data_IF_797190392090
#
_entry.id   IF_797190392090
#
_cell.length_a   1.000
_cell.length_b   1.000
_cell.length_c   1.000
_cell.angle_alpha   90.00
_cell.angle_beta   90.00
_cell.angle_gamma   90.00
#
_symmetry.space_group_name_H-M   'P 1'
#
loop_
_entity.id
_entity.type
_entity.pdbx_description
1 polymer ?
#
# COMPACT_ATOMS: atom_id res chain seq x y z
N UNK A 1 -31.35 23.42 19.32
CA UNK A 1 -32.17 22.33 19.76
C UNK A 1 -30.96 21.19 20.30
N UNK A 2 -30.91 20.72 21.45
CA UNK A 2 -30.13 20.13 21.79
C UNK A 2 -30.04 18.84 21.52
N UNK A 3 -28.91 18.20 20.05
CA UNK A 3 -28.50 16.89 20.12
C UNK A 3 -27.84 16.43 21.33
N UNK A 4 -28.60 15.60 22.34
CA UNK A 4 -27.42 15.22 23.76
C UNK A 4 -26.74 13.89 22.03
N UNK A 5 -25.17 13.68 22.83
CA UNK A 5 -24.75 12.79 22.27
C UNK A 5 -25.65 11.52 22.70
N UNK A 6 -25.63 10.01 21.31
CA UNK A 6 -26.37 8.98 21.25
C UNK A 6 -26.08 8.40 22.24
N UNK A 7 -24.47 8.42 22.95
CA UNK A 7 -23.39 7.58 23.62
C UNK A 7 -22.59 9.07 24.40
N UNK A 8 -22.96 8.79 25.86
CA UNK A 8 -22.26 10.05 26.55
C UNK A 8 -20.47 9.50 26.94
N UNK A 9 -19.90 10.50 27.07
CA UNK A 9 -18.59 10.09 27.43
C UNK A 9 -18.26 9.26 28.97
N UNK A 10 -17.38 8.44 29.20
CA UNK A 10 -17.42 7.99 30.46
C UNK A 10 -17.23 8.51 31.27
N UNK A 11 -17.92 9.03 32.05
CA UNK A 11 -18.06 9.58 33.76
C UNK A 11 -17.96 11.47 33.67
N UNK A 12 -18.61 11.83 32.50
CA UNK A 12 -18.89 13.47 32.79
C UNK A 12 -17.25 13.97 32.38
N UNK A 13 -16.48 13.51 31.67
CA UNK A 13 -15.14 13.69 31.38
C UNK A 13 -15.47 15.10 29.99
N UNK A 14 -15.45 16.49 30.72
CA UNK A 14 -15.52 17.62 29.71
C UNK A 14 -15.22 17.50 28.31
N UNK A 15 -13.68 16.51 28.12
CA UNK A 15 -12.84 16.93 27.23
C UNK A 15 -13.47 15.55 26.05
N UNK A 16 -13.92 14.80 26.37
CA UNK A 16 -14.90 13.93 25.15
C UNK A 16 -16.34 14.37 25.13
N UNK A 17 -16.91 15.23 25.87
CA UNK A 17 -18.06 15.45 25.78
C UNK A 17 -18.48 16.70 25.27
N UNK A 18 -17.50 17.72 24.80
CA UNK A 18 -17.67 18.74 24.18
C UNK A 18 -16.57 18.31 22.65
N UNK A 19 -16.70 17.00 22.93
CA UNK A 19 -15.37 17.18 21.50
C UNK A 19 -15.62 15.77 20.64
N UNK A 20 -16.89 14.95 21.05
CA UNK A 20 -17.65 13.49 20.60
C UNK A 20 -17.17 13.48 19.06
N UNK A 21 -17.92 14.36 18.40
CA UNK A 21 -18.12 15.16 16.79
C UNK A 21 -17.29 15.36 16.20
N UNK A 22 -16.06 15.58 16.99
CA UNK A 22 -14.59 16.23 15.95
C UNK A 22 -13.84 15.28 16.46
N UNK A 23 -13.85 14.36 17.50
CA UNK A 23 -12.54 13.78 17.81
C UNK A 23 -12.68 12.15 17.69
N UNK A 24 -12.18 11.21 16.64
CA UNK A 24 -12.45 9.93 16.53
C UNK A 24 -12.09 8.95 17.51
N UNK A 25 -11.09 9.44 18.34
CA UNK A 25 -10.80 8.93 19.72
C UNK A 25 -12.00 8.90 20.38
N UNK A 26 -12.73 9.86 20.93
CA UNK A 26 -13.67 10.12 21.58
C UNK A 26 -14.51 9.31 21.12
N UNK A 27 -15.26 9.34 19.70
CA UNK A 27 -15.62 8.13 19.38
C UNK A 27 -15.53 6.97 19.77
N UNK A 28 -14.15 6.35 19.42
CA UNK A 28 -14.08 5.29 19.65
C UNK A 28 -14.47 4.64 21.43
N UNK A 29 -13.69 5.33 22.03
CA UNK A 29 -14.00 5.45 23.70
C UNK A 29 -15.42 5.06 23.67
N UNK A 30 -16.31 5.97 23.22
CA UNK A 30 -17.66 6.48 23.72
C UNK A 30 -18.12 5.08 23.03
N UNK A 31 -18.11 4.21 21.52
CA UNK A 31 -18.72 3.00 21.12
C UNK A 31 -18.19 2.19 22.11
N UNK A 32 -16.75 1.57 22.41
CA UNK A 32 -16.11 0.62 23.38
C UNK A 32 -17.09 0.93 24.51
N UNK A 33 -17.65 2.08 25.30
CA UNK A 33 -18.20 1.94 26.38
C UNK A 33 -19.54 1.61 26.19
N UNK A 34 -20.24 1.88 25.43
CA UNK A 34 -21.89 1.37 24.98
C UNK A 34 -21.40 0.04 24.74
N UNK A 35 -20.99 -0.75 24.41
CA UNK A 35 -20.77 -1.99 24.29
C UNK A 35 -20.62 -2.84 25.21
N UNK A 36 -18.94 -2.28 25.95
CA UNK A 36 -18.69 -2.91 27.13
C UNK A 36 -19.68 -3.13 28.29
N UNK A 37 -20.93 -2.23 28.32
CA UNK A 37 -21.55 -1.94 29.38
C UNK A 37 -22.74 -2.77 29.91
N UNK A 38 -23.11 -3.64 28.04
CA UNK A 38 -23.87 -4.75 28.10
C UNK A 38 -23.30 -6.07 28.27
N UNK A 39 -22.22 -5.96 28.78
CA UNK A 39 -21.18 -7.00 28.77
C UNK A 39 -20.44 -7.86 27.72
N UNK A 40 -20.53 -7.02 26.71
CA UNK A 40 -19.67 -7.71 25.07
C UNK A 40 -18.42 -7.16 25.27
N UNK A 41 -17.55 -8.55 24.87
CA UNK A 41 -16.33 -7.95 24.17
C UNK A 41 -16.02 -7.14 22.96
N UNK A 42 -15.23 -6.22 22.95
CA UNK A 42 -15.51 -5.53 21.71
C UNK A 42 -14.16 -5.65 20.89
N UNK A 43 -14.01 -5.90 19.71
CA UNK A 43 -12.94 -5.29 18.50
C UNK A 43 -13.02 -4.19 17.85
N UNK A 44 -12.46 -3.16 18.57
CA UNK A 44 -12.08 -1.91 17.67
C UNK A 44 -11.16 -2.08 16.39
N UNK A 45 -11.56 -1.84 15.54
CA UNK A 45 -10.77 -1.42 14.44
C UNK A 45 -10.99 0.13 13.51
N UNK A 46 -9.83 0.65 12.65
CA UNK A 46 -10.40 1.41 11.94
C UNK A 46 -11.09 1.13 10.61
N UNK A 47 -11.32 2.22 10.16
CA UNK A 47 -11.91 1.37 8.93
C UNK A 47 -11.11 1.11 7.16
N UNK A 48 -9.83 0.96 7.64
CA UNK A 48 -8.68 1.00 6.86
C UNK A 48 -7.98 -0.70 7.49
N UNK A 49 -8.97 -0.96 8.42
CA UNK A 49 -8.27 -2.60 8.48
C UNK A 49 -8.66 -3.69 7.57
N UNK A 50 -8.43 -4.52 7.02
CA UNK A 50 -9.20 -5.49 6.73
C UNK A 50 -8.65 -6.71 6.77
N UNK A 51 -9.31 -7.41 7.27
CA UNK A 51 -9.01 -9.08 8.03
C UNK A 51 -9.30 -9.75 6.63
N UNK A 52 -7.83 -10.74 6.37
CA UNK A 52 -7.90 -11.38 5.18
C UNK A 52 -8.29 -12.90 5.84
N UNK A 53 -8.84 -12.89 7.41
CA UNK A 53 -8.94 -14.61 7.86
C UNK A 53 -9.99 -14.33 9.33
N UNK A 54 -10.79 -14.63 10.06
CA UNK A 54 -11.08 -14.47 11.10
C UNK A 54 -10.58 -14.68 12.04
N UNK A 55 -10.52 -13.25 13.23
CA UNK A 55 -9.31 -12.86 14.33
C UNK A 55 -9.82 -13.57 15.08
N UNK A 56 -11.11 -14.27 15.51
CA UNK A 56 -11.72 -14.26 16.44
C UNK A 56 -11.09 -15.50 17.21
N UNK A 57 -10.64 -16.93 16.47
CA UNK A 57 -9.65 -18.06 17.08
C UNK A 57 -8.65 -17.79 17.30
N UNK A 58 -7.67 -16.00 17.03
CA UNK A 58 -6.68 -16.02 17.67
C UNK A 58 -7.09 -15.08 18.84
N UNK A 59 -7.85 -14.32 19.11
CA UNK A 59 -8.21 -13.85 19.93
C UNK A 59 -8.57 -14.78 21.73
N UNK A 60 -9.16 -15.65 20.95
CA UNK A 60 -9.97 -17.10 22.40
C UNK A 60 -8.45 -17.39 22.30
N UNK A 61 -7.40 -17.54 22.00
CA UNK A 61 -6.35 -18.57 22.45
C UNK A 61 -5.77 -17.64 23.60
N UNK A 62 -6.05 -16.55 23.82
CA UNK A 62 -5.49 -15.44 24.76
C UNK A 62 -6.51 -15.09 26.04
N UNK A 63 -7.07 -16.28 26.90
CA UNK A 63 -7.76 -15.15 27.95
C UNK A 63 -7.31 -14.50 28.58
N UNK A 64 -6.55 -14.74 29.17
CA UNK A 64 -5.81 -13.55 30.73
C UNK A 64 -6.02 -12.10 30.21
N UNK A 65 -5.64 -11.67 28.63
CA UNK A 65 -5.53 -10.58 27.98
C UNK A 65 -7.11 -9.81 28.26
N UNK A 66 -6.86 -8.82 28.92
CA UNK A 66 -8.18 -7.87 28.96
C UNK A 66 -8.37 -6.62 28.05
N UNK A 67 -7.13 -6.56 27.52
CA UNK A 67 -6.67 -6.04 26.30
C UNK A 67 -5.70 -6.32 25.10
N UNK A 68 -5.85 -6.84 23.80
CA UNK A 68 -4.99 -7.00 23.00
C UNK A 68 -4.80 -6.00 22.22
N UNK A 69 -4.13 -5.46 21.77
CA UNK A 69 -3.57 -4.03 20.64
C UNK A 69 -2.82 -4.96 19.08
N UNK A 70 -2.79 -4.26 18.73
CA UNK A 70 -1.94 -4.08 17.29
C UNK A 70 -0.49 -4.03 17.71
N UNK A 71 0.87 -4.24 17.12
CA UNK A 71 1.88 -3.81 17.55
C UNK A 71 2.38 -2.62 16.36
N UNK A 72 3.07 -1.26 16.93
CA UNK A 72 3.63 -0.56 15.89
C UNK A 72 4.93 -0.87 15.37
N UNK A 73 5.53 -1.53 15.89
CA UNK A 73 6.91 -2.23 15.54
C UNK A 73 6.79 -2.76 14.09
N UNK A 74 8.39 -2.96 13.29
CA UNK A 74 8.34 -3.09 11.78
C UNK A 74 9.03 -3.77 11.69
N UNK A 75 9.20 -4.92 12.81
CA UNK A 75 10.31 -6.10 12.89
C UNK A 75 8.92 -6.62 14.37
N UNK A 76 9.13 -8.02 14.60
CA UNK A 76 8.15 -9.04 14.89
C UNK A 76 9.42 -9.26 16.19
N UNK A 77 8.85 -9.61 17.54
CA UNK A 77 10.10 -10.52 18.27
C UNK A 77 9.79 -11.57 18.45
N UNK A 78 8.66 -12.62 17.78
CA UNK A 78 8.55 -14.02 17.97
C UNK A 78 10.12 -14.66 16.98
N UNK A 79 9.72 -16.06 17.22
CA UNK A 79 10.77 -16.61 16.43
C UNK A 79 9.80 -17.11 15.29
N UNK A 80 10.66 -18.06 14.21
CA UNK A 80 10.12 -18.14 12.74
C UNK A 80 9.01 -18.98 13.05
N UNK A 81 8.16 -19.58 12.25
CA UNK A 81 6.61 -19.98 12.60
C UNK A 81 6.06 -19.81 13.76
N UNK A 82 6.93 -18.96 14.46
CA UNK A 82 5.59 -18.43 16.13
C UNK A 82 3.97 -17.71 15.60
N UNK A 83 3.47 -18.45 16.05
CA UNK A 83 2.11 -17.71 15.16
C UNK A 83 1.64 -17.05 16.87
N UNK A 84 1.99 -17.03 17.97
CA UNK A 84 1.56 -16.65 18.99
C UNK A 84 1.61 -14.77 19.09
N UNK A 85 1.25 -14.38 20.77
CA UNK A 85 1.47 -12.36 20.50
C UNK A 85 2.75 -12.42 20.92
N UNK A 86 3.01 -11.06 20.62
CA UNK A 86 4.59 -10.43 20.48
C UNK A 86 5.22 -10.44 22.07
N UNK A 87 6.17 -10.69 22.07
CA UNK A 87 6.82 -10.80 23.17
C UNK A 87 6.21 -8.88 24.43
N UNK A 88 6.73 -9.43 25.65
CA UNK A 88 5.98 -8.24 26.25
C UNK A 88 6.76 -7.07 26.06
N UNK A 89 8.26 -7.01 25.69
CA UNK A 89 9.22 -6.47 26.03
C UNK A 89 8.51 -5.61 24.87
N UNK A 90 8.08 -6.00 23.67
CA UNK A 90 7.99 -5.24 22.10
C UNK A 90 6.76 -3.99 22.54
N UNK A 91 6.59 -3.90 23.99
CA UNK A 91 5.31 -3.06 24.28
C UNK A 91 6.11 -1.51 24.49
N UNK A 92 7.83 -1.89 24.70
CA UNK A 92 8.70 -0.43 24.70
C UNK A 92 8.59 0.19 22.77
N UNK A 93 8.50 -0.34 21.89
CA UNK A 93 8.40 -0.07 20.67
C UNK A 93 6.73 0.47 20.78
N UNK A 94 5.87 0.28 21.33
CA UNK A 94 4.14 1.36 21.19
C UNK A 94 3.71 -0.04 20.47
N UNK A 95 2.33 0.61 20.46
CA UNK A 95 1.38 0.22 20.32
C UNK A 95 0.05 1.07 18.76
N UNK A 96 -0.39 0.32 17.92
CA UNK A 96 -1.10 0.71 17.06
C UNK A 96 -3.02 0.58 17.44
N UNK A 97 -3.13 2.16 17.53
CA UNK A 97 -4.25 2.27 18.24
C UNK A 97 -5.44 1.81 16.92
N UNK A 98 -5.40 1.45 16.03
CA UNK A 98 -6.15 1.27 15.15
C UNK A 98 -6.87 -0.47 15.26
N UNK A 99 -5.92 -1.16 15.81
CA UNK A 99 -7.31 -1.90 16.11
C UNK A 99 -6.90 -3.01 17.30
N UNK A 100 -7.90 -2.81 18.50
CA UNK A 100 -8.11 -3.27 19.69
C UNK A 100 -9.03 -4.34 20.04
N UNK A 101 -8.71 -5.61 21.10
CA UNK A 101 -9.64 -6.12 21.27
C UNK A 101 -9.66 -5.70 22.66
N UNK A 102 -11.35 -4.99 23.11
CA UNK A 102 -11.58 -4.78 25.21
C UNK A 102 -12.19 -5.60 25.24
N UNK A 103 -11.75 -6.65 26.55
CA UNK A 103 -13.34 -7.60 27.35
C UNK A 103 -13.83 -6.56 28.27
N UNK A 104 -15.28 -6.99 28.66
CA UNK A 104 -16.32 -6.50 29.32
C UNK A 104 -15.88 -6.97 30.75
N UNK A 105 -14.97 -5.92 31.14
CA UNK A 105 -14.57 -6.10 32.85
C UNK A 105 -15.28 -4.58 33.47
N UNK A 106 -15.65 -4.23 34.68
CA UNK A 106 -15.41 -3.28 35.46
C UNK A 106 -14.22 -2.55 35.79
N UNK A 107 -12.95 -3.04 35.29
CA UNK A 107 -11.66 -2.93 35.29
C UNK A 107 -11.84 -1.71 34.26
N UNK A 108 -12.22 -2.69 32.52
CA UNK A 108 -12.30 -1.83 31.99
C UNK A 108 -12.73 -1.05 31.15
N UNK A 109 -14.15 -1.01 31.62
CA UNK A 109 -14.72 0.50 31.78
C UNK A 109 -14.24 1.40 32.46
N UNK A 110 -13.50 1.12 33.70
CA UNK A 110 -13.04 2.44 34.19
C UNK A 110 -11.70 2.43 33.75
N UNK A 111 -10.75 1.84 32.91
CA UNK A 111 -9.75 2.28 31.80
C UNK A 111 -10.15 3.51 30.86
N UNK A 112 -11.45 2.98 30.20
CA UNK A 112 -12.01 3.99 29.23
C UNK A 112 -11.97 5.75 29.53
N UNK A 113 -12.60 5.61 31.09
CA UNK A 113 -12.52 6.61 31.96
C UNK A 113 -10.95 7.42 31.76
N UNK A 114 -10.22 7.10 31.97
CA UNK A 114 -8.53 7.03 32.25
C UNK A 114 -7.98 7.31 30.80
N UNK A 115 -8.76 6.28 30.08
CA UNK A 115 -8.03 6.77 28.46
C UNK A 115 -8.72 8.43 28.15
N UNK A 116 -9.73 8.78 28.63
CA UNK A 116 -10.40 9.96 27.84
C UNK A 116 -10.17 11.15 28.67
N UNK A 117 -9.50 10.86 29.97
CA UNK A 117 -8.70 12.00 30.83
C UNK A 117 -7.10 12.09 29.87
N UNK A 118 -6.83 11.52 29.58
CA UNK A 118 -5.44 11.10 28.88
C UNK A 118 -5.13 11.99 27.44
N UNK A 119 -6.68 11.96 26.78
CA UNK A 119 -6.78 12.76 25.74
C UNK A 119 -6.43 14.27 25.26
N UNK A 120 -6.44 15.28 25.98
CA UNK A 120 -6.12 16.32 26.02
C UNK A 120 -4.56 16.50 25.67
N UNK A 121 -4.71 16.88 24.61
CA UNK A 121 -3.07 17.86 24.24
C UNK A 121 -2.36 16.65 23.29
N UNK A 122 -3.01 15.26 22.90
CA UNK A 122 -2.60 14.04 22.42
C UNK A 122 -3.55 13.25 20.89
N UNK A 123 -2.95 12.63 20.53
CA UNK A 123 -3.53 11.99 19.74
C UNK A 123 -4.41 10.56 19.82
N UNK A 124 -5.18 9.70 19.34
CA UNK A 124 -5.65 8.78 20.25
C UNK A 124 -4.51 7.78 20.79
N UNK A 125 -3.44 7.65 19.48
CA UNK A 125 -2.79 6.64 20.20
C UNK A 125 -1.81 6.89 21.44
N UNK A 126 -1.23 8.36 21.35
CA UNK A 126 -0.48 8.93 22.16
C UNK A 126 -1.25 8.63 23.95
N UNK A 127 -2.46 9.39 23.38
CA UNK A 127 -3.65 8.92 24.99
C UNK A 127 -3.32 7.77 25.65
N UNK A 128 -3.92 6.75 24.71
CA UNK A 128 -3.73 4.98 24.88
C UNK A 128 -2.66 4.41 25.64
N UNK A 129 -1.67 4.92 24.90
CA UNK A 129 -0.31 4.63 25.56
C UNK A 129 -0.12 4.75 27.06
N UNK A 130 -0.05 6.61 27.27
CA UNK A 130 -0.15 7.37 28.13
C UNK A 130 -1.13 6.08 29.26
N UNK A 131 -2.25 6.14 29.03
CA UNK A 131 -3.30 5.93 30.58
C UNK A 131 -2.89 4.07 30.88
N UNK A 132 -2.57 3.41 29.52
CA UNK A 132 -1.94 2.26 30.10
C UNK A 132 -0.59 2.35 31.07
N UNK A 133 0.04 3.06 30.59
CA UNK A 133 1.27 3.38 31.20
C UNK A 133 0.68 3.98 32.74
N UNK A 134 -0.16 4.28 32.98
CA UNK A 134 -0.20 5.04 34.57
C UNK A 134 0.07 3.99 35.61
N UNK A 135 0.97 3.86 36.42
CA UNK A 135 0.94 3.54 38.05
C UNK A 135 2.09 2.00 37.37
N UNK A 136 2.05 2.12 36.01
CA UNK A 136 3.28 1.04 35.77
C UNK A 136 4.81 1.42 36.18
N UNK A 137 5.33 0.56 36.20
CA UNK A 137 6.89 1.24 36.24
C UNK A 137 7.55 1.15 34.88
N UNK A 138 8.83 1.70 34.85
CA UNK A 138 10.00 1.77 33.62
C UNK A 138 9.22 0.45 32.65
N UNK A 139 9.56 -0.50 33.70
CA UNK A 139 9.56 -1.78 32.94
C UNK A 139 8.02 -2.51 33.47
N UNK A 140 6.92 -2.95 32.65
CA UNK A 140 6.29 -3.51 33.43
C UNK A 140 6.16 -5.02 33.52
N UNK A 141 5.27 -5.14 34.23
CA UNK A 141 5.59 -6.38 35.49
C UNK A 141 4.53 -7.37 34.05
N UNK A 142 5.48 -8.77 33.95
CA UNK A 142 4.92 -9.56 33.71
C UNK A 142 3.71 -10.73 34.18
N UNK A 143 2.46 -11.51 33.62
CA UNK A 143 1.55 -12.08 34.16
C UNK A 143 2.32 -13.47 34.14
N UNK A 144 2.13 -13.56 35.32
CA UNK A 144 2.84 -14.97 35.87
C UNK A 144 2.93 -16.18 35.09
N UNK A 145 4.28 -16.83 34.66
CA UNK A 145 4.46 -17.97 33.98
C UNK A 145 4.06 -17.30 31.81
N UNK A 146 3.70 -16.06 31.88
CA UNK A 146 3.97 -15.36 30.37
C UNK A 146 4.56 -14.41 30.20
N UNK A 147 5.68 -14.39 29.31
CA UNK A 147 6.32 -13.58 28.58
C UNK A 147 6.15 -12.55 27.41
N UNK A 148 4.95 -13.09 27.34
CA UNK A 148 4.09 -11.88 26.16
C UNK A 148 3.00 -11.18 26.68
N UNK A 149 2.95 -11.55 27.91
CA UNK A 149 1.55 -10.56 28.89
C UNK A 149 2.05 -9.60 29.65
N UNK A 150 1.91 -8.73 29.71
CA UNK A 150 1.84 -7.87 30.85
C UNK A 150 1.09 -6.95 31.37
N UNK A 151 1.36 -6.34 32.57
CA UNK A 151 0.24 -5.55 33.45
C UNK A 151 0.34 -4.28 32.85
N UNK A 152 -0.95 -3.58 32.96
CA UNK A 152 -0.54 -2.29 32.70
C UNK A 152 -2.05 -1.53 33.39
N UNK A 153 -1.69 -0.02 33.72
CA UNK A 153 -2.76 0.41 34.13
C UNK A 153 -2.66 0.32 35.85
N UNK A 154 -1.31 -0.08 36.42
CA UNK A 154 -1.61 0.15 37.80
C UNK A 154 -1.70 -1.37 37.88
N UNK A 155 -1.98 -2.11 37.25
CA UNK A 155 -1.76 -3.63 37.45
C UNK A 155 -3.06 -4.33 37.82
N UNK A 156 -4.10 -3.28 37.00
CA UNK A 156 -5.58 -3.39 36.68
C UNK A 156 -5.91 -4.64 35.42
N UNK A 157 -5.38 -4.24 34.53
CA UNK A 157 -5.16 -4.65 33.36
C UNK A 157 -4.34 -5.31 32.64
N UNK A 158 -4.22 -5.96 32.28
CA UNK A 158 -3.53 -7.27 31.37
C UNK A 158 -3.26 -7.20 29.92
N UNK A 159 -2.36 -6.30 29.33
CA UNK A 159 -1.85 -6.24 28.12
C UNK A 159 -1.08 -7.48 27.28
N UNK A 160 -1.78 -7.34 26.45
CA UNK A 160 -0.70 -8.13 25.03
C UNK A 160 -1.05 -7.73 23.61
N UNK A 161 0.08 -7.86 23.19
CA UNK A 161 0.28 -6.94 21.35
C UNK A 161 0.25 -8.25 20.43
N UNK A 162 -0.81 -7.52 19.58
CA UNK A 162 -0.96 -8.55 18.52
C UNK A 162 0.50 -9.08 17.35
N UNK A 163 0.89 -9.81 16.97
CA UNK A 163 1.92 -9.99 16.20
C UNK A 163 2.15 -9.14 14.51
N UNK A 164 2.64 -8.46 14.74
CA UNK A 164 2.91 -7.33 13.58
C UNK A 164 3.26 -8.01 12.20
N UNK A 165 3.78 -9.37 12.24
CA UNK A 165 3.73 -10.32 11.27
C UNK A 165 2.51 -10.84 10.50
N UNK A 166 1.33 -10.73 11.38
CA UNK A 166 -0.20 -11.40 10.95
C UNK A 166 -0.91 -10.24 11.14
N UNK A 167 -0.64 -9.09 11.59
CA UNK A 167 -1.78 -8.34 12.17
C UNK A 167 -0.77 -6.90 11.67
N UNK A 168 -0.65 -6.34 10.65
CA UNK A 168 0.35 -5.60 9.71
C UNK A 168 -0.18 -4.13 8.72
N UNK A 169 0.66 -3.37 9.22
CA UNK A 169 0.78 -2.37 7.99
C UNK A 169 1.51 -2.40 6.80
N UNK A 170 2.82 -1.24 7.21
CA UNK A 170 3.99 -1.98 6.25
C UNK A 170 5.03 -3.27 6.55
N UNK A 171 4.43 -4.12 7.66
CA UNK A 171 4.77 -4.84 7.53
C UNK A 171 4.23 -6.25 6.44
N UNK A 172 3.15 -6.10 6.36
CA UNK A 172 1.87 -6.83 5.78
C UNK A 172 2.12 -6.18 3.99
N UNK A 173 2.26 -5.10 3.84
CA UNK A 173 2.33 -4.48 2.57
C UNK A 173 3.42 -4.27 1.73
N UNK A 174 4.33 -4.03 2.48
CA UNK A 174 6.00 -3.97 1.44
C UNK A 174 7.23 -4.81 2.49
N UNK A 175 6.85 -5.02 3.32
CA UNK A 175 7.94 -6.87 3.76
C UNK A 175 7.71 -8.09 3.37
N UNK A 176 5.90 -8.44 3.36
CA UNK A 176 5.55 -9.82 3.09
C UNK A 176 5.80 -10.26 4.10
N UNK A 177 6.23 -10.12 5.79
CA UNK A 177 6.61 -10.42 7.08
C UNK A 177 5.92 -11.58 7.23
N UNK A 178 4.28 -12.00 7.22
CA UNK A 178 3.62 -13.09 7.23
C UNK A 178 5.12 -14.62 6.52
N UNK A 179 4.68 -14.02 4.99
CA UNK A 179 5.29 -15.23 4.46
C UNK A 179 7.10 -15.22 4.92
N UNK A 180 8.16 -14.44 5.17
CA UNK A 180 8.77 -14.33 5.78
C UNK A 180 9.23 -15.65 6.90
N UNK A 181 8.10 -15.02 7.95
CA UNK A 181 7.93 -15.74 8.84
C UNK A 181 7.31 -17.18 8.89
N UNK A 182 6.83 -17.60 7.90
CA UNK A 182 6.31 -18.83 7.74
C UNK A 182 4.72 -18.94 8.45
N UNK A 183 3.91 -17.68 8.58
CA UNK A 183 2.60 -17.50 9.74
C UNK A 183 2.00 -16.98 8.23
N UNK A 184 0.41 -17.10 8.86
CA UNK A 184 -0.56 -16.32 8.02
C UNK A 184 -0.79 -15.23 8.64
N UNK A 185 -0.93 -14.43 7.15
CA UNK A 185 -2.04 -12.84 7.55
C UNK A 185 -3.07 -12.86 7.82
N UNK A 186 -3.55 -12.56 9.05
CA UNK A 186 -4.76 -12.44 9.78
C UNK A 186 -5.72 -10.76 8.41
N UNK A 187 -5.14 -9.89 9.63
CA UNK A 187 -5.38 -8.35 8.94
C UNK A 187 -4.18 -6.99 8.42
N UNK A 188 -4.37 -6.67 7.71
CA UNK A 188 -4.01 -5.55 6.98
C UNK A 188 -4.42 -4.65 7.18
N UNK A 189 -3.12 -3.68 7.79
CA UNK A 189 -3.73 -2.09 7.92
C UNK A 189 -3.19 -1.14 6.69
N UNK A 190 -3.85 -0.86 6.31
CA UNK A 190 -3.67 0.60 5.05
C UNK A 190 -3.27 1.38 5.62
N UNK A 191 -1.86 1.84 6.65
CA UNK A 191 -1.42 2.93 6.78
C UNK A 191 -0.01 2.78 6.14
N UNK A 192 0.40 3.40 7.08
CA UNK A 192 2.35 4.06 6.03
C UNK A 192 2.16 4.24 4.66
N UNK A 193 1.70 5.33 4.27
CA UNK A 193 1.29 5.60 2.56
C UNK A 193 0.77 7.15 2.50
N UNK A 194 1.11 7.84 1.97
CA UNK A 194 0.80 9.30 1.46
C UNK A 194 -0.03 9.76 0.72
N UNK A 195 -1.37 8.66 0.32
CA UNK A 195 -1.98 8.70 -0.67
C UNK A 195 -3.51 8.71 -0.54
N UNK A 196 -3.78 9.07 0.68
CA UNK A 196 -5.05 9.08 1.13
C UNK A 196 -5.84 8.13 1.33
N UNK A 197 -7.23 8.69 0.98
CA UNK A 197 -8.41 7.69 0.94
C UNK A 197 -7.87 6.22 -0.13
N UNK A 198 -7.89 7.48 -0.93
CA UNK A 198 -7.71 6.32 -2.70
C UNK A 198 -6.78 5.45 -2.89
N UNK A 199 -5.62 5.65 -2.60
CA UNK A 199 -4.14 5.23 -1.56
C UNK A 199 -4.54 3.94 -1.42
N UNK A 200 -5.23 3.90 -0.19
CA UNK A 200 -5.71 3.16 0.96
C UNK A 200 -6.50 1.70 0.36
N UNK A 201 -7.52 2.25 -0.19
CA UNK A 201 -8.52 1.60 -0.76
C UNK A 201 -7.25 0.81 -2.03
N UNK A 202 -6.93 1.20 -2.69
CA UNK A 202 -5.68 0.77 -3.85
C UNK A 202 -4.78 -0.42 -3.35
N UNK A 203 -4.41 0.11 -2.12
CA UNK A 203 -3.38 -1.19 -1.20
C UNK A 203 -3.77 -2.52 -0.92
N UNK A 204 -5.64 -1.57 -0.62
CA UNK A 204 -6.19 -3.32 -0.29
C UNK A 204 -6.40 -3.82 -0.99
N UNK A 205 -6.99 -3.30 -2.83
CA UNK A 205 -6.75 -3.88 -3.96
C UNK A 205 -5.87 -4.83 -4.24
N UNK A 206 -4.69 -4.01 -4.23
CA UNK A 206 -3.44 -4.65 -4.73
C UNK A 206 -3.13 -6.09 -3.64
N UNK A 207 -3.56 -6.43 -2.35
CA UNK A 207 -4.08 -7.05 -1.32
C UNK A 207 -4.77 -8.20 -1.98
N UNK A 208 -5.60 -7.89 -2.47
CA UNK A 208 -7.15 -8.25 -3.45
C UNK A 208 -7.87 -8.64 -2.31
N UNK A 209 -7.84 -7.88 -0.68
CA UNK A 209 -8.63 -7.60 0.32
C UNK A 209 -9.46 -6.76 0.08
N UNK A 210 -9.73 -5.72 -0.49
CA UNK A 210 -11.11 -4.74 -0.64
C UNK A 210 -12.06 -5.95 -2.14
N UNK A 211 -13.52 -5.49 -1.62
CA UNK A 211 -14.07 -5.58 -2.14
C UNK A 211 -14.89 -4.72 -3.20
N UNK A 212 -15.16 -4.36 -4.46
CA UNK A 212 -15.78 -3.62 -5.34
C UNK A 212 -16.36 -4.30 -5.86
N UNK A 213 -17.93 -3.63 -6.64
CA UNK A 213 -19.10 -4.16 -7.46
C UNK A 213 -18.63 -4.91 -8.29
N UNK A 214 -19.06 -6.12 -8.83
CA UNK A 214 -18.78 -6.75 -9.84
C UNK A 214 -18.26 -6.10 -10.90
N UNK A 215 -19.06 -5.39 -11.36
CA UNK A 215 -18.69 -4.43 -12.43
C UNK A 215 -16.86 -4.53 -12.64
N UNK A 216 -16.90 -3.84 -11.36
CA UNK A 216 -15.13 -3.44 -11.32
C UNK A 216 -13.87 -4.35 -12.41
N UNK A 217 -14.88 -5.57 -11.71
CA UNK A 217 -14.01 -7.20 -12.22
C UNK A 217 -14.35 -7.19 -13.57
N UNK A 218 -16.06 -7.82 -13.86
CA UNK A 218 -16.45 -8.39 -15.23
C UNK A 218 -16.46 -7.07 -16.39
N UNK A 219 -16.30 -5.76 -16.03
CA UNK A 219 -16.47 -4.90 -17.47
C UNK A 219 -15.07 -4.53 -18.13
N UNK A 220 -14.13 -4.22 -17.50
CA UNK A 220 -13.06 -3.57 -17.88
C UNK A 220 -12.42 -4.25 -19.71
N UNK A 221 -12.19 -3.90 -20.73
CA UNK A 221 -11.69 -3.80 -21.61
C UNK A 221 -9.80 -3.94 -21.28
N UNK A 222 -9.26 -4.93 -20.97
CA UNK A 222 -7.56 -4.61 -20.52
C UNK A 222 -6.30 -4.34 -21.42
N UNK A 223 -5.77 -3.51 -21.07
CA UNK A 223 -4.11 -3.24 -21.64
C UNK A 223 -3.21 -3.69 -20.86
N UNK A 224 -2.31 -4.89 -20.82
CA UNK A 224 -1.57 -5.30 -19.79
C UNK A 224 0.13 -5.11 -21.13
N UNK A 225 0.73 -5.58 -20.29
CA UNK A 225 2.40 -5.13 -21.25
C UNK A 225 3.33 -6.10 -20.40
N UNK A 226 4.15 -6.18 -21.18
CA UNK A 226 5.88 -7.36 -20.66
C UNK A 226 6.52 -5.62 -20.01
N UNK A 227 6.71 -5.63 -18.91
CA UNK A 227 7.51 -5.05 -18.39
C UNK A 227 9.30 -5.76 -17.81
N UNK A 228 9.88 -5.21 -18.54
CA UNK A 228 11.56 -5.14 -18.35
C UNK A 228 11.74 -4.82 -17.32
N UNK A 229 12.17 -5.43 -16.24
CA UNK A 229 12.54 -5.52 -14.76
C UNK A 229 13.94 -4.39 -14.93
N UNK A 230 13.67 -3.50 -13.78
CA UNK A 230 15.63 -2.89 -13.74
C UNK A 230 16.54 -3.72 -13.58
N UNK A 231 17.90 -3.14 -13.91
CA UNK A 231 18.89 -3.86 -13.58
C UNK A 231 19.03 -3.80 -12.01
N UNK A 232 19.41 -4.53 -11.36
CA UNK A 232 19.64 -5.01 -9.65
C UNK A 232 21.39 -5.46 -9.51
N UNK A 233 22.05 -4.33 -8.93
CA UNK A 233 23.19 -4.66 -8.51
C UNK A 233 23.36 -5.73 -8.08
N UNK A 234 24.63 -6.31 -8.11
CA UNK A 234 25.25 -8.04 -7.88
C UNK A 234 24.98 -7.88 -6.50
N UNK A 235 25.54 -6.66 -6.08
CA UNK A 235 26.27 -6.26 -4.57
C UNK A 235 25.04 -6.24 -3.77
N UNK A 236 24.11 -6.01 -3.88
CA UNK A 236 22.97 -5.93 -2.90
C UNK A 236 22.57 -7.36 -2.10
N UNK A 237 23.07 -8.29 -2.93
CA UNK A 237 23.36 -9.88 -2.04
C UNK A 237 24.00 -9.76 -0.61
N UNK A 238 24.67 -8.82 -0.49
CA UNK A 238 25.52 -8.87 0.87
C UNK A 238 25.32 -8.16 1.93
N UNK A 239 24.57 -7.86 2.16
CA UNK A 239 23.85 -6.63 3.70
C UNK A 239 24.98 -6.16 4.47
N UNK A 240 26.30 -5.54 3.77
CA UNK A 240 26.80 -4.21 4.27
C UNK A 240 26.85 -3.03 3.37
N UNK A 241 26.13 -2.36 4.16
CA UNK A 241 26.62 -1.16 3.03
C UNK A 241 27.31 0.08 4.17
N UNK A 242 28.30 0.50 3.44
CA UNK A 242 28.62 1.95 3.89
C UNK A 242 27.96 2.88 3.11
N UNK A 243 28.10 4.54 3.93
CA UNK A 243 27.56 5.18 3.51
C UNK A 243 27.68 5.64 1.64
N UNK A 244 28.72 4.90 0.94
CA UNK A 244 28.68 4.95 -0.61
C UNK A 244 28.21 3.69 -0.87
N UNK A 245 27.67 2.67 -0.32
CA UNK A 245 26.88 1.96 -0.59
C UNK A 245 25.48 1.90 -0.06
N UNK A 246 24.88 2.67 0.38
CA UNK A 246 23.31 3.38 0.45
C UNK A 246 23.67 4.32 -0.63
N UNK A 247 24.36 5.20 -1.12
CA UNK A 247 24.36 6.33 -1.98
C UNK A 247 24.28 5.49 -3.35
N UNK A 248 24.79 4.05 -3.79
CA UNK A 248 24.70 3.58 -5.05
C UNK A 248 23.71 3.09 -5.22
N UNK A 249 22.67 2.14 -3.85
CA UNK A 249 21.75 1.95 -3.99
C UNK A 249 20.76 2.34 -4.23
N UNK A 250 20.52 3.76 -3.36
CA UNK A 250 19.50 5.11 -4.10
C UNK A 250 19.91 5.53 -5.29
N UNK A 251 20.51 5.56 -5.83
CA UNK A 251 20.53 5.72 -7.26
C UNK A 251 20.55 4.79 -8.24
N UNK A 252 20.69 3.98 -7.91
CA UNK A 252 20.72 1.98 -8.59
C UNK A 252 18.68 2.20 -8.59
N UNK A 253 17.94 3.03 -7.68
CA UNK A 253 16.46 2.28 -7.21
C UNK A 253 16.17 3.56 -8.18
N UNK A 254 16.40 5.10 -8.01
CA UNK A 254 16.17 6.16 -8.96
C UNK A 254 16.20 5.82 -10.66
N UNK A 255 17.34 5.36 -10.78
CA UNK A 255 17.31 4.84 -12.36
C UNK A 255 16.98 3.64 -12.51
N UNK A 256 16.57 2.95 -11.50
CA UNK A 256 15.58 1.55 -11.90
C UNK A 256 14.12 2.10 -12.26
N UNK A 257 13.45 2.79 -11.22
CA UNK A 257 12.28 3.31 -11.41
C UNK A 257 12.00 4.23 -12.92
N UNK A 258 12.98 4.96 -12.98
CA UNK A 258 13.39 5.67 -14.19
C UNK A 258 12.57 4.77 -15.35
N UNK A 259 13.65 3.82 -15.78
CA UNK A 259 13.26 2.88 -16.54
C UNK A 259 12.52 1.92 -16.91
N UNK A 260 11.75 1.54 -15.43
CA UNK A 260 10.09 1.08 -15.65
C UNK A 260 8.83 2.31 -15.86
N UNK A 261 8.98 3.39 -15.18
CA UNK A 261 8.19 4.55 -15.40
C UNK A 261 8.01 4.81 -16.96
N UNK A 262 9.25 4.90 -17.06
CA UNK A 262 9.40 4.96 -18.98
C UNK A 262 8.58 3.66 -19.65
N UNK A 263 8.52 2.68 -18.90
CA UNK A 263 8.05 1.40 -19.97
C UNK A 263 6.13 1.83 -19.73
N UNK A 264 6.08 1.84 -18.69
CA UNK A 264 4.85 1.85 -18.02
C UNK A 264 4.30 3.34 -18.82
N UNK A 265 4.80 4.63 -19.01
CA UNK A 265 4.37 6.04 -19.73
C UNK A 265 3.51 5.24 -21.03
N UNK A 266 4.33 4.32 -21.20
CA UNK A 266 4.18 4.03 -23.07
C UNK A 266 2.92 2.94 -22.98
N UNK A 267 2.48 1.95 -21.82
CA UNK A 267 2.01 0.86 -21.88
C UNK A 267 0.08 1.97 -21.16
N UNK A 268 0.49 2.70 -20.44
CA UNK A 268 -0.63 3.51 -20.08
C UNK A 268 -1.25 4.52 -21.54
N UNK A 269 -0.39 5.30 -22.20
CA UNK A 269 -0.52 5.79 -23.03
C UNK A 269 -1.44 5.15 -24.82
N UNK A 270 -0.24 4.09 -24.84
CA UNK A 270 -1.72 2.78 -25.54
C UNK A 270 -2.99 2.90 -24.64
N UNK A 271 -2.74 2.62 -23.88
CA UNK A 271 -4.38 2.03 -23.35
C UNK A 271 -5.52 3.36 -23.56
N UNK A 272 -5.21 4.56 -23.05
CA UNK A 272 -5.93 5.64 -23.48
C UNK A 272 -6.14 5.32 -24.73
N UNK A 273 -5.30 5.76 -25.72
CA UNK A 273 -5.15 5.55 -26.90
C UNK A 273 -6.21 4.95 -27.61
N UNK A 274 -6.22 3.80 -27.29
CA UNK A 274 -6.95 2.68 -27.59
C UNK A 274 -8.48 2.33 -26.61
N UNK A 275 -8.86 3.24 -26.04
CA UNK A 275 -9.76 3.42 -24.73
C UNK A 275 -10.15 2.15 -24.38
N UNK A 276 -8.80 1.93 -23.35
CA UNK A 276 -8.72 0.24 -22.44
C UNK A 276 -8.18 0.82 -21.10
N UNK A 277 -9.08 -0.13 -20.28
CA UNK A 277 -7.78 0.23 -18.64
C UNK A 277 -6.92 -0.56 -18.98
N UNK A 278 -5.65 0.33 -18.59
CA UNK A 278 -3.88 -0.34 -17.97
C UNK A 278 -4.49 -1.01 -17.12
N UNK A 279 -3.88 -2.39 -17.30
CA UNK A 279 -3.17 -3.63 -16.47
C UNK A 279 -2.09 -3.24 -16.07
N UNK A 280 -1.72 -2.09 -14.83
CA UNK A 280 -0.50 -1.82 -14.48
C UNK A 280 0.41 -2.94 -14.13
N UNK A 281 1.96 -3.11 -14.09
CA UNK A 281 2.59 -4.29 -14.15
C UNK A 281 3.15 -4.19 -12.77
N UNK A 282 3.82 -5.33 -12.14
CA UNK A 282 4.47 -5.21 -10.85
C UNK A 282 5.44 -4.49 -10.91
N UNK A 283 5.94 -3.61 -10.44
CA UNK A 283 7.35 -2.48 -10.03
C UNK A 283 7.94 -2.77 -9.30
N UNK A 284 9.77 -2.84 -9.50
CA UNK A 284 10.30 -3.15 -8.54
C UNK A 284 11.32 -2.30 -8.02
N UNK A 285 11.16 -2.45 -6.47
CA UNK A 285 11.83 -1.78 -5.69
C UNK A 285 13.09 -1.98 -5.29
N UNK A 286 13.61 -1.28 -5.34
CA UNK A 286 15.28 -1.47 -4.58
C UNK A 286 15.20 -0.25 -3.13
N UNK A 287 14.41 0.24 -2.76
CA UNK A 287 14.51 1.47 -1.55
C UNK A 287 12.79 1.34 -1.22
N UNK A 288 12.43 1.39 0.12
CA UNK A 288 11.08 1.54 0.57
C UNK A 288 10.93 3.48 0.53
N UNK A 289 10.07 3.92 0.56
CA UNK A 289 9.22 5.15 0.67
C UNK A 289 8.48 5.48 2.12
N UNK A 290 9.07 6.92 2.72
CA UNK A 290 8.45 6.65 3.36
C UNK A 290 8.95 8.41 4.33
N UNK A 291 8.07 8.93 5.53
CA UNK A 291 7.95 9.98 5.98
C UNK A 291 9.45 10.10 6.40
N UNK A 292 10.25 8.99 7.03
CA UNK A 292 11.69 9.11 8.19
C UNK A 292 12.88 8.72 6.85
N UNK A 293 13.51 8.97 7.35
CA UNK A 293 14.99 9.23 6.57
C UNK A 293 15.34 7.42 6.80
N UNK A 294 15.18 6.97 5.39
CA UNK A 294 15.65 5.33 5.41
C UNK A 294 17.12 4.73 5.73
N UNK A 295 16.99 3.81 6.24
CA UNK A 295 18.04 3.11 6.55
C UNK A 295 18.25 1.84 5.85
N UNK A 296 19.90 2.06 5.23
CA UNK A 296 20.19 0.84 4.19
C UNK A 296 19.03 0.76 2.88
N UNK A 297 18.05 1.81 2.57
CA UNK A 297 17.10 1.59 1.84
C UNK A 297 16.13 1.30 2.44
N UNK A 298 15.86 0.96 3.40
CA UNK A 298 14.23 0.87 4.58
C UNK A 298 13.68 1.46 5.24
N UNK A 299 12.84 1.55 5.92
CA UNK A 299 11.72 2.41 6.80
C UNK A 299 12.84 1.83 8.09
N UNK A 300 12.63 2.44 8.70
CA UNK A 300 13.89 2.54 9.88
C UNK A 300 12.76 1.60 11.32
N UNK A 301 13.54 0.45 11.63
CA UNK A 301 12.82 -0.41 12.44
C UNK A 301 12.34 -1.37 11.20
N UNK A 302 12.82 -1.68 10.49
CA UNK A 302 11.91 -2.53 9.12
C UNK A 302 13.40 -3.61 8.26
N UNK A 303 14.32 -3.79 9.29
CA UNK A 303 15.69 -4.71 8.85
C UNK A 303 14.93 -5.94 7.59
N UNK A 304 14.09 -6.35 7.95
CA UNK A 304 13.78 -8.04 7.12
C UNK A 304 13.33 -7.67 6.07
N UNK A 305 12.53 -6.20 5.31
CA UNK A 305 12.48 -5.92 4.30
C UNK A 305 12.92 -6.39 3.39
N UNK A 306 12.32 -7.00 1.60
CA UNK A 306 13.25 -7.98 1.25
C UNK A 306 13.53 -6.80 0.41
N UNK A 307 14.87 -6.57 -0.42
CA UNK A 307 15.50 -5.59 -1.85
C UNK A 307 15.80 -7.10 -2.73
N UNK A 308 15.27 -6.70 -4.12
CA UNK A 308 14.31 -5.78 -4.09
C UNK A 308 13.11 -6.60 -3.42
N UNK A 309 11.68 -5.87 -3.89
CA UNK A 309 10.26 -5.53 -3.38
C UNK A 309 9.52 -5.59 -4.46
N UNK A 310 8.03 -6.04 -4.70
CA UNK A 310 7.36 -5.49 -5.26
C UNK A 310 7.03 -3.79 -4.81
N UNK A 311 7.12 -3.13 -5.89
CA UNK A 311 6.21 -1.63 -5.46
C UNK A 311 5.06 -1.69 -4.66
N UNK A 312 4.60 -1.23 -3.59
CA UNK A 312 3.63 -0.83 -3.35
C UNK A 312 2.87 0.44 -4.47
N UNK A 313 1.97 0.63 -4.97
CA UNK A 313 1.60 1.64 -6.21
C UNK A 313 1.59 2.98 -5.17
N UNK A 314 0.97 3.14 -4.40
CA UNK A 314 0.72 4.12 -3.36
C UNK A 314 2.26 5.13 -3.09
N UNK A 315 3.49 4.24 -3.09
CA UNK A 315 5.06 4.50 -2.90
C UNK A 315 5.56 4.86 -4.33
N UNK A 316 4.79 4.97 -5.25
CA UNK A 316 5.21 5.05 -6.86
C UNK A 316 4.44 6.48 -7.32
N UNK A 317 3.28 6.70 -7.16
CA UNK A 317 2.26 7.19 -7.64
C UNK A 317 1.46 7.95 -6.71
N UNK A 318 0.75 8.50 -6.54
CA UNK A 318 -0.46 9.47 -6.18
C UNK A 318 -1.68 8.72 -6.71
N UNK A 319 -2.02 7.77 -6.48
CA UNK A 319 -3.16 7.22 -7.22
C UNK A 319 -4.56 7.96 -7.50
N UNK A 320 -4.85 8.63 -6.64
CA UNK A 320 -5.79 10.09 -6.08
C UNK A 320 -5.51 10.79 -7.49
N UNK A 321 -4.46 10.93 -8.34
CA UNK A 321 -4.47 11.87 -9.31
C UNK A 321 -4.50 11.25 -10.36
N UNK A 322 -4.35 9.71 -10.39
CA UNK A 322 -4.34 8.70 -11.70
C UNK A 322 -6.26 8.69 -11.81
N UNK A 323 -6.77 9.26 -10.69
CA UNK A 323 -8.09 8.63 -10.75
C UNK A 323 -8.91 10.30 -11.26
N UNK A 324 -8.78 11.31 -10.69
CA UNK A 324 -9.46 12.11 -10.52
C UNK A 324 -9.64 13.05 -11.85
N UNK A 325 -10.52 13.27 -12.18
CA UNK A 325 -10.82 13.81 -13.57
C UNK A 325 -10.08 15.59 -13.62
N UNK A 326 -9.17 15.55 -13.88
CA UNK A 326 -8.15 16.77 -14.00
C UNK A 326 -8.78 17.52 -15.10
N UNK A 327 -8.69 18.77 -14.86
CA UNK A 327 -9.12 19.62 -16.11
C UNK A 327 -8.97 19.82 -17.58
N UNK A 328 -8.83 18.23 -17.66
CA UNK A 328 -8.07 17.92 -19.39
C UNK A 328 -8.35 16.49 -20.00
N UNK A 329 -9.11 16.72 -20.70
CA UNK A 329 -9.90 15.22 -21.18
C UNK A 329 -9.07 13.70 -21.11
N UNK A 330 -8.43 13.47 -20.53
CA UNK A 330 -7.35 12.11 -20.88
C UNK A 330 -8.19 11.28 -19.81
N UNK A 331 -9.04 10.52 -20.29
CA UNK A 331 -9.38 9.60 -18.74
C UNK A 331 -8.08 7.97 -18.90
N UNK A 332 -7.62 8.19 -17.95
CA UNK A 332 -6.81 7.23 -17.27
C UNK A 332 -7.11 6.23 -16.29
N UNK A 333 -8.03 5.39 -17.24
CA UNK A 333 -8.85 4.27 -15.95
C UNK A 333 -7.40 3.55 -16.08
N UNK A 334 -7.23 2.47 -14.99
CA UNK A 334 -6.19 1.32 -14.49
C UNK A 334 -7.19 0.19 -13.63
N UNK A 335 -6.15 -0.68 -13.67
CA UNK A 335 -6.01 -1.85 -12.62
C UNK A 335 -4.97 -2.57 -11.86
N UNK A 336 -4.71 -2.45 -10.70
CA UNK A 336 -3.79 -2.90 -10.02
C UNK A 336 -3.30 -4.20 -10.38
N UNK A 337 -1.79 -4.58 -10.67
CA UNK A 337 -1.09 -5.53 -10.59
C UNK A 337 -1.93 -7.42 -10.48
N UNK A 338 -2.30 -7.10 -9.37
CA UNK A 338 -2.99 -8.44 -9.00
C UNK A 338 -4.54 -8.62 -9.50
N UNK A 339 -4.77 -7.61 -9.92
CA UNK A 339 -6.33 -7.94 -10.47
C UNK A 339 -6.74 -9.52 -11.64
N UNK A 340 -5.50 -10.10 -12.21
CA UNK A 340 -5.63 -10.67 -12.70
C UNK A 340 -5.89 -12.39 -11.99
N UNK A 341 -5.36 -12.17 -10.54
CA UNK A 341 -4.96 -12.95 -9.93
C UNK A 341 -5.73 -13.18 -8.98
N UNK A 342 -6.51 -12.24 -8.85
CA UNK A 342 -7.74 -11.98 -7.89
C UNK A 342 -9.11 -12.62 -8.04
N UNK A 343 -9.55 -13.93 -7.73
CA UNK A 343 -10.60 -14.68 -7.88
C UNK A 343 -11.98 -14.31 -7.95
N UNK A 344 -12.18 -12.96 -8.01
CA UNK A 344 -12.97 -12.41 -8.64
C UNK A 344 -13.35 -11.80 -9.81
N UNK A 345 -12.31 -11.75 -10.36
CA UNK A 345 -11.90 -11.77 -12.03
C UNK A 345 -12.46 -12.72 -12.56
N UNK A 346 -12.46 -13.02 -13.72
CA UNK A 346 -13.08 -13.83 -14.58
C UNK A 346 -12.31 -14.30 -15.29
N UNK A 347 -11.98 -15.81 -15.23
CA UNK A 347 -10.87 -16.64 -16.02
C UNK A 347 -10.59 -16.16 -17.16
N UNK A 348 -11.93 -15.65 -17.83
CA UNK A 348 -11.78 -15.43 -19.55
C UNK A 348 -11.60 -14.02 -19.77
N UNK A 349 -11.09 -13.06 -18.94
CA UNK A 349 -10.03 -12.17 -18.67
C UNK A 349 -8.55 -12.75 -19.21
N UNK A 350 -8.50 -13.62 -18.36
CA UNK A 350 -7.17 -14.17 -18.66
C UNK A 350 -6.51 -14.18 -20.10
N UNK A 351 -7.66 -15.57 -20.45
CA UNK A 351 -7.46 -16.16 -22.09
C UNK A 351 -7.85 -16.02 -23.01
N UNK A 352 -8.63 -15.02 -23.10
CA UNK A 352 -9.08 -14.02 -24.35
C UNK A 352 -8.26 -12.65 -24.27
N UNK A 353 -7.22 -12.64 -25.09
CA UNK A 353 -5.91 -12.10 -25.44
C UNK A 353 -5.37 -12.03 -27.32
N UNK A 354 -5.17 -10.97 -26.99
CA UNK A 354 -4.64 -10.54 -28.27
C UNK A 354 -3.19 -10.23 -27.87
N UNK A 355 -1.92 -10.69 -28.74
CA UNK A 355 -0.30 -9.97 -28.51
C UNK A 355 -0.24 -9.18 -29.28
N UNK A 356 -0.09 -8.20 -29.29
CA UNK A 356 0.83 -6.84 -29.82
C UNK A 356 2.23 -6.83 -29.79
N UNK A 357 2.70 -7.52 -31.33
CA UNK A 357 4.00 -8.06 -30.83
C UNK A 357 5.10 -6.95 -32.44
N UNK A 358 6.15 -7.18 -32.49
CA UNK A 358 7.00 -5.85 -32.88
C UNK A 358 7.52 -6.73 -34.50
N UNK A 359 7.03 -6.27 -35.71
CA UNK A 359 7.85 -6.94 -36.75
C UNK A 359 9.97 -6.51 -36.63
N UNK A 360 10.30 -7.67 -36.84
CA UNK A 360 11.52 -7.54 -36.88
C UNK A 360 12.33 -7.98 -35.48
N UNK A 361 11.82 -7.99 -34.39
CA UNK A 361 12.55 -9.11 -33.36
C UNK A 361 12.52 -10.02 -34.10
N UNK A 362 14.17 -10.98 -33.54
CA UNK A 362 14.36 -12.09 -34.53
C UNK A 362 13.47 -13.38 -34.64
N UNK A 363 13.04 -13.92 -35.67
CA UNK A 363 12.25 -14.92 -36.43
C UNK A 363 11.04 -14.38 -37.12
N UNK A 364 10.78 -13.03 -37.65
CA UNK A 364 9.31 -12.85 -39.01
C UNK A 364 9.61 -13.57 -40.13
N UNK A 365 10.13 -14.57 -40.31
CA UNK A 365 10.26 -15.32 -41.56
C UNK A 365 9.43 -16.39 -41.46
N UNK A 366 9.07 -16.75 -40.02
CA UNK A 366 8.17 -18.09 -40.31
C UNK A 366 6.59 -17.99 -39.30
N UNK A 367 6.37 -17.20 -39.09
CA UNK A 367 5.20 -17.06 -37.92
C UNK A 367 3.68 -16.03 -38.69
N UNK A 368 3.24 -16.30 -40.05
CA UNK A 368 2.43 -15.31 -40.35
C UNK A 368 0.87 -16.02 -40.37
N UNK A 369 0.67 -16.83 -39.19
CA UNK A 369 -0.44 -17.07 -39.38
C UNK A 369 -1.56 -17.61 -37.91
N UNK A 370 -0.73 -16.94 -36.94
CA UNK A 370 -1.49 -17.02 -35.50
C UNK A 370 -2.56 -15.73 -35.59
N UNK A 371 -3.76 -16.14 -35.52
CA UNK A 371 -4.96 -15.23 -35.43
C UNK A 371 -4.85 -14.32 -33.99
N UNK A 372 -3.75 -15.12 -32.97
CA UNK A 372 -3.32 -14.41 -32.01
C UNK A 372 -2.74 -13.60 -31.90
N UNK A 373 -1.75 -13.05 -32.77
CA UNK A 373 -0.96 -12.00 -32.60
C UNK A 373 -0.93 -10.74 -33.88
N UNK A 374 -1.28 -9.62 -33.41
CA UNK A 374 -1.30 -8.72 -34.11
C UNK A 374 0.44 -8.10 -34.15
N UNK A 375 0.88 -8.30 -35.55
CA UNK A 375 2.18 -7.45 -35.48
C UNK A 375 1.96 -6.57 -36.11
N UNK A 376 3.00 -5.61 -35.28
CA UNK A 376 2.97 -3.88 -35.67
C UNK A 376 4.65 -3.90 -36.28
N UNK A 377 4.49 -2.69 -37.46
CA UNK A 377 5.62 -2.17 -37.54
C UNK A 377 6.33 -1.54 -36.18
N UNK A 378 7.65 -1.25 -36.42
CA UNK A 378 8.48 -0.48 -35.37
C UNK A 378 7.47 1.27 -35.24
N UNK A 379 7.41 2.16 -34.42
CA UNK A 379 6.52 3.67 -34.48
C UNK A 379 5.34 3.05 -35.07
N UNK A 380 4.40 2.28 -34.61
CA UNK A 380 2.86 2.23 -35.42
C UNK A 380 2.30 3.49 -34.98
N UNK A 381 1.47 4.36 -36.29
CA UNK A 381 0.73 5.62 -35.52
C UNK A 381 -0.23 5.09 -34.89
N UNK A 382 -1.21 6.06 -34.15
CA UNK A 382 -2.47 6.06 -33.47
C UNK A 382 -3.57 5.50 -34.76
N UNK A 383 -3.48 5.89 -35.51
CA UNK A 383 -4.85 5.84 -36.52
C UNK A 383 -4.59 3.77 -37.06
N UNK A 384 -3.20 3.57 -37.49
CA UNK A 384 -2.80 2.28 -37.79
C UNK A 384 -2.78 0.92 -36.84
N UNK A 385 -2.18 1.65 -35.53
CA UNK A 385 -2.91 0.64 -34.63
C UNK A 385 -4.36 0.39 -34.05
N UNK A 386 -5.43 1.46 -34.08
CA UNK A 386 -6.73 1.42 -33.98
C UNK A 386 -7.49 0.83 -35.27
N UNK A 387 -7.06 0.59 -36.66
CA UNK A 387 -7.57 -0.10 -37.45
C UNK A 387 -6.81 -1.97 -37.43
N UNK A 388 -5.86 -1.80 -37.14
CA UNK A 388 -5.38 -3.55 -36.64
C UNK A 388 -6.03 -4.22 -35.85
N UNK A 389 -6.25 -3.17 -34.35
CA UNK A 389 -6.58 -3.56 -33.25
C UNK A 389 -8.23 -4.08 -33.50
N UNK A 390 -9.25 -3.11 -34.68
CA UNK A 390 -10.01 -2.87 -34.79
C UNK A 390 -11.19 -4.36 -34.90
N UNK A 391 -10.19 -5.16 -35.66
CA UNK A 391 -10.90 -6.34 -35.68
C UNK A 391 -10.95 -7.29 -34.46
N UNK A 392 -10.26 -7.24 -33.36
CA UNK A 392 -10.33 -8.01 -32.56
C UNK A 392 -10.97 -6.55 -31.33
N UNK A 393 -11.93 -6.19 -31.43
CA UNK A 393 -12.41 -5.11 -30.58
C UNK A 393 -13.39 -5.85 -29.84
N UNK A 394 -13.81 -7.23 -29.67
CA UNK A 394 -14.43 -7.64 -28.57
C UNK A 394 -13.24 -8.48 -27.89
N UNK A 395 -12.40 -8.50 -28.18
CA UNK A 395 -11.18 -9.43 -27.20
C UNK A 395 -11.48 -8.70 -25.74
N UNK A 396 -11.53 -9.84 -24.48
CA UNK A 396 -11.08 -8.57 -23.04
C UNK A 396 -9.71 -7.92 -23.01
N UNK A 397 -8.49 -8.74 -23.54
CA UNK A 397 -7.48 -8.27 -23.24
C UNK A 397 -6.39 -7.84 -24.22
N UNK A 398 -5.72 -7.07 -24.49
CA UNK A 398 -4.88 -6.44 -25.59
C UNK A 398 -3.23 -7.14 -24.74
N UNK A 399 -2.33 -7.26 -24.82
CA UNK A 399 -1.25 -7.66 -24.39
C UNK A 399 0.22 -7.13 -25.19
N UNK A 400 0.70 -6.34 -24.79
CA UNK A 400 1.53 -5.73 -25.33
C UNK A 400 3.17 -6.07 -25.02
N UNK A 401 3.83 -6.51 -25.97
CA UNK A 401 5.36 -7.19 -25.63
C UNK A 401 6.94 -5.66 -25.53
N UNK A 402 6.90 -4.84 -26.46
CA UNK A 402 7.26 -3.73 -26.24
C UNK A 402 6.43 -2.24 -26.50
N UNK A 403 5.65 -2.37 -25.22
CA UNK A 403 5.00 -0.60 -25.16
C UNK A 403 6.11 0.78 -25.93
N UNK A 404 7.04 0.68 -25.82
CA UNK A 404 8.02 1.63 -26.00
C UNK A 404 8.57 1.58 -27.38
N UNK A 405 8.30 0.38 -28.09
CA UNK A 405 8.61 -0.03 -29.41
C UNK A 405 7.19 0.22 -30.37
N UNK A 406 5.92 0.10 -29.49
CA UNK A 406 4.98 0.08 -30.46
C UNK A 406 3.95 1.30 -30.37
N UNK A 407 4.16 2.45 -29.45
CA UNK A 407 3.92 3.88 -29.49
C UNK A 407 4.56 4.51 -30.06
N UNK A 408 3.98 5.32 -31.19
CA UNK A 408 5.08 6.52 -31.75
C UNK A 408 4.59 7.64 -31.50
N UNK A 409 3.59 8.37 -31.74
CA UNK A 409 3.10 9.39 -31.02
C UNK A 409 1.93 9.76 -31.05
N UNK A 410 0.65 11.02 -30.08
CA UNK A 410 -0.68 11.39 -30.67
C UNK A 410 -0.41 11.68 -31.66
N UNK A 411 -2.02 11.23 -32.60
CA UNK A 411 -2.76 12.45 -33.11
C UNK A 411 -2.15 13.66 -33.08
N UNK A 412 -2.75 14.39 -31.59
CA UNK A 412 -3.22 15.36 -31.37
C UNK A 412 -1.77 15.97 -30.37
N UNK A 413 -0.36 16.62 -30.58
CA UNK A 413 0.43 16.95 -29.53
C UNK A 413 -0.43 17.30 -28.38
N UNK A 414 -1.04 18.10 -28.56
CA UNK A 414 -1.61 18.72 -27.28
C UNK A 414 -2.64 17.53 -26.37
N UNK A 415 -3.28 16.81 -26.76
CA UNK A 415 -3.42 15.14 -26.08
C UNK A 415 -2.45 14.47 -25.20
N UNK A 416 -0.92 14.23 -25.85
CA UNK A 416 0.19 13.69 -25.75
C UNK A 416 0.47 14.62 -24.56
N UNK A 417 0.77 15.68 -24.28
CA UNK A 417 1.45 17.01 -23.61
C UNK A 417 0.09 17.11 -22.47
N UNK A 418 -1.13 16.65 -22.36
CA UNK A 418 -2.30 16.27 -21.03
C UNK A 418 -1.96 15.04 -20.51
N UNK A 419 -1.76 14.23 -21.20
CA UNK A 419 -1.37 13.11 -20.90
C UNK A 419 0.10 13.10 -20.34
N UNK A 420 1.02 13.72 -20.33
CA UNK A 420 2.61 13.60 -19.85
C UNK A 420 2.30 14.46 -18.24
N UNK A 421 1.46 15.46 -18.50
CA UNK A 421 1.40 16.44 -17.57
C UNK A 421 0.42 15.47 -16.14
N UNK A 422 -0.55 14.73 -16.44
CA UNK A 422 -1.28 13.84 -15.62
C UNK A 422 0.02 12.96 -15.00
N UNK A 423 0.01 12.27 -16.00
CA UNK A 423 1.25 11.11 -15.65
C UNK A 423 2.33 11.69 -14.34
N UNK A 424 2.76 12.71 -15.12
CA UNK A 424 4.25 13.12 -13.64
C UNK A 424 3.41 13.66 -12.88
N UNK A 425 1.97 14.49 -12.85
CA UNK A 425 1.24 14.96 -11.77
C UNK A 425 0.99 14.09 -10.81
N UNK A 426 1.19 12.66 -11.21
CA UNK A 426 0.86 11.70 -10.13
C UNK A 426 1.72 11.30 -10.06
N UNK A 427 3.46 11.66 -9.97
CA UNK A 427 4.32 10.58 -9.27
C UNK A 427 3.89 10.80 -7.55
N UNK A 428 4.41 9.99 -7.22
CA UNK A 428 4.48 10.18 -5.42
C UNK A 428 6.10 11.06 -5.39
N UNK A 429 6.07 11.83 -4.17
CA UNK A 429 7.17 12.56 -3.98
C UNK A 429 8.62 11.69 -3.95
N UNK A 430 8.85 10.60 -3.56
CA UNK A 430 9.67 9.76 -3.24
C UNK A 430 10.28 9.40 -4.59
N UNK A 431 9.21 9.13 -5.82
CA UNK A 431 9.64 8.89 -6.74
C UNK A 431 10.12 10.10 -8.21
N UNK A 432 9.82 11.35 -7.26
CA UNK A 432 11.01 12.50 -7.43
C UNK A 432 10.39 13.55 -6.63
N UNK A 433 11.35 14.28 -5.71
CA UNK A 433 13.28 14.43 -6.54
C UNK A 433 14.10 13.93 -5.17
N UNK A 434 15.08 14.44 -5.31
CA UNK A 434 16.74 14.91 -5.16
C UNK A 434 15.75 16.20 -4.55
N UNK A 435 17.23 16.45 -3.25
CA UNK A 435 17.26 17.60 -3.08
C UNK A 435 17.35 18.97 -3.65
N UNK A 436 16.76 18.71 -4.99
CA UNK A 436 18.01 19.65 -6.38
C UNK A 436 16.71 19.69 -7.50
N UNK A 437 16.14 21.14 -7.96
CA UNK A 437 15.09 21.05 -9.09
C UNK A 437 15.62 20.57 -10.18
N UNK A 438 17.09 20.40 -10.64
CA UNK A 438 17.52 20.73 -11.84
C UNK A 438 17.71 18.91 -11.74
N UNK A 439 17.93 18.28 -10.57
CA UNK A 439 17.80 17.03 -10.66
C UNK A 439 16.51 16.39 -11.00
N UNK A 440 15.91 16.86 -9.97
CA UNK A 440 14.21 16.18 -10.66
C UNK A 440 13.73 16.18 -11.56
N UNK A 441 14.35 17.67 -12.55
CA UNK A 441 13.68 18.23 -14.09
C UNK A 441 14.91 17.18 -14.96
N UNK A 442 16.05 16.50 -14.72
CA UNK A 442 16.39 15.59 -15.39
C UNK A 442 16.18 14.49 -15.30
N UNK A 443 15.61 13.65 -13.96
CA UNK A 443 14.74 12.91 -13.94
C UNK A 443 13.56 12.52 -14.72
N UNK A 444 12.79 13.53 -14.61
CA UNK A 444 11.51 13.83 -15.34
C UNK A 444 11.69 13.90 -16.75
N UNK A 445 12.73 14.21 -17.10
CA UNK A 445 12.85 14.58 -18.58
C UNK A 445 13.09 13.07 -19.52
N UNK A 446 13.80 12.08 -18.46
CA UNK A 446 14.27 10.94 -18.69
C UNK A 446 12.89 10.23 -18.68
N UNK A 447 11.88 10.67 -17.71
CA UNK A 447 10.84 9.91 -17.94
C UNK A 447 10.11 9.84 -18.93
N UNK A 448 10.21 10.75 -19.81
CA UNK A 448 9.23 11.34 -20.62
C UNK A 448 10.39 11.40 -22.21
N UNK A 449 11.29 10.59 -21.83
CA UNK A 449 12.12 10.04 -23.06
C UNK A 449 12.92 11.91 -24.28
N UNK A 450 12.26 12.86 -23.33
CA UNK A 450 12.57 14.40 -23.95
C UNK A 450 13.60 14.23 -24.61
N UNK A 451 14.26 14.09 -26.22
CA UNK A 451 15.39 14.45 -26.80
C UNK A 451 16.02 15.98 -26.04
N UNK A 452 16.84 16.04 -25.59
CA UNK A 452 17.42 17.22 -25.52
C UNK A 452 17.97 18.01 -26.87
N UNK A 453 17.23 18.76 -27.30
CA UNK A 453 17.96 19.66 -28.63
C UNK A 453 19.85 20.08 -27.38
N UNK A 454 20.36 19.30 -28.67
CA UNK A 454 22.08 19.27 -28.18
C UNK A 454 21.86 20.80 -28.47
N UNK A 455 21.93 21.75 -27.59
CA UNK A 455 22.50 23.28 -28.26
C UNK A 455 23.86 23.36 -28.62
N UNK A 456 24.32 23.08 -30.13
CA UNK A 456 25.66 23.51 -30.49
C UNK A 456 25.75 24.41 -29.78
N UNK A 457 27.52 24.33 -28.98
CA UNK A 457 27.80 25.39 -28.67
C UNK A 457 28.88 25.41 -29.78
N UNK A 458 28.60 26.44 -30.68
CA UNK A 458 29.74 27.05 -31.71
C UNK A 458 30.34 28.28 -30.89
#
# INVERSE_FOLDING_TARGET
>A
KNTSPIFPCPGGSKACEQDFHNSTACQRIGLARAFLSYGLDVTLSDADWAFAEDPRPFFSRQPPADLLAAGAALVNSTADGDDGLELAASLAAGIDDGLLLLRAAPAMLSFLQAWARALPGRNGQAALESALREGVGATPALWPGQDRLAYAWGGRLVLGVLPVARFGSHTASVQGLAGLMHVTQVAVHASHQSDGLVGKRHRLREAMLWEDAPEYYTEPRLLSMDLKPPSVPEKLSLGVMDEGGQTALQMAHKRGLQFQLQQVRAGMALAVALNRTFLMPRLTCLCDSGWDKLENCRSPGAPLTPLPFTCPWDQVFLVERLTEPHEKKVNMTYREYSFLENPRTPNETEHDLILLSMEGTANTAFRTHDPTIVWLPPKTGLADLRDRVARHSGVRRLHVRDPQAAWADWERPEDGKSFDLRFIGALAPWAGPFDDEEKTKRWLDGVLRRKRKREKWT
#
